data_IF_123107546947
#
_entry.id   IF_123107546947
#
_cell.length_a   1.000
_cell.length_b   1.000
_cell.length_c   1.000
_cell.angle_alpha   90.00
_cell.angle_beta   90.00
_cell.angle_gamma   90.00
#
_symmetry.space_group_name_H-M   'P 1'
#
loop_
_entity.id
_entity.type
_entity.pdbx_description
1 polymer ?
#
# COMPACT_ATOMS: atom_id res chain seq x y z
N UNK A 1 2.18 17.98 45.43
CA UNK A 1 0.83 17.87 45.10
C UNK A 1 0.82 17.53 43.84
N UNK A 2 0.75 16.18 43.58
CA UNK A 2 0.77 15.18 42.52
C UNK A 2 -0.83 15.14 42.04
N UNK A 3 -0.72 16.12 40.56
CA UNK A 3 -1.70 16.01 39.93
C UNK A 3 -1.83 14.67 38.80
N UNK A 4 -3.03 14.26 39.73
CA UNK A 4 -3.43 12.69 39.00
C UNK A 4 -4.24 13.10 37.88
N UNK A 5 -3.36 12.71 36.21
CA UNK A 5 -4.41 13.09 35.27
C UNK A 5 -5.49 12.14 35.28
N UNK A 6 -6.79 12.64 34.97
CA UNK A 6 -8.47 11.74 35.13
C UNK A 6 -8.20 11.44 33.48
N UNK A 7 -7.84 9.94 32.94
CA UNK A 7 -8.08 9.87 32.00
C UNK A 7 -9.34 9.81 31.41
N UNK A 8 -9.93 9.40 30.03
CA UNK A 8 -11.33 9.77 29.41
C UNK A 8 -12.38 8.92 30.57
N UNK A 9 -11.94 7.81 30.43
CA UNK A 9 -12.68 6.65 31.29
C UNK A 9 -12.88 7.08 32.82
N UNK A 10 -12.34 7.61 33.26
CA UNK A 10 -12.41 8.77 34.41
C UNK A 10 -13.31 9.64 34.52
N UNK A 11 -13.01 10.32 33.64
CA UNK A 11 -13.99 12.14 33.67
C UNK A 11 -15.39 11.03 33.11
N UNK A 12 -15.80 10.13 32.04
CA UNK A 12 -17.16 9.42 32.11
C UNK A 12 -18.23 9.26 33.37
N UNK A 13 -16.83 8.41 34.34
CA UNK A 13 -17.73 8.54 35.94
C UNK A 13 -18.09 8.90 36.71
N UNK A 14 -16.97 10.36 36.45
CA UNK A 14 -17.13 11.38 37.01
C UNK A 14 -18.61 12.19 37.00
N UNK A 15 -18.75 12.31 35.61
CA UNK A 15 -19.89 13.41 35.20
C UNK A 15 -21.53 12.41 35.22
N UNK A 16 -21.25 11.44 35.39
CA UNK A 16 -22.36 10.66 36.30
C UNK A 16 -22.50 10.59 37.37
N UNK A 17 -21.75 11.20 38.30
CA UNK A 17 -21.71 11.15 39.51
C UNK A 17 -22.28 12.88 39.85
N UNK A 18 -21.92 13.50 38.93
CA UNK A 18 -22.17 14.86 39.01
C UNK A 18 -23.65 15.52 38.53
N UNK A 19 -24.49 14.40 37.71
CA UNK A 19 -25.77 14.33 37.66
C UNK A 19 -26.66 14.34 37.96
N UNK A 20 -26.74 13.51 39.81
CA UNK A 20 -27.73 14.09 40.80
C UNK A 20 -27.73 14.86 41.64
N UNK A 21 -27.14 16.25 41.12
CA UNK A 21 -27.15 16.96 42.10
C UNK A 21 -28.02 18.21 41.58
N UNK A 22 -27.84 18.35 40.30
CA UNK A 22 -28.59 19.33 39.77
C UNK A 22 -29.80 19.07 38.86
N UNK A 23 -31.15 19.05 39.65
CA UNK A 23 -32.47 18.56 38.53
C UNK A 23 -32.96 19.82 37.37
N UNK A 24 -31.83 20.06 36.43
CA UNK A 24 -32.31 21.09 35.10
C UNK A 24 -31.45 20.10 34.40
N UNK A 25 -32.84 19.72 33.04
CA UNK A 25 -32.12 18.67 32.29
C UNK A 25 -30.63 19.97 31.59
N UNK A 26 -29.88 18.65 31.52
CA UNK A 26 -28.90 19.35 30.97
C UNK A 26 -29.00 18.87 29.52
N UNK A 27 -29.17 20.18 28.41
CA UNK A 27 -29.50 20.53 27.25
C UNK A 27 -28.05 19.91 26.60
N UNK A 28 -27.83 18.53 26.14
CA UNK A 28 -26.67 17.47 25.58
C UNK A 28 -27.06 18.29 23.98
N UNK A 29 -25.96 19.51 23.27
CA UNK A 29 -26.61 19.45 21.87
C UNK A 29 -26.53 17.99 21.11
N UNK A 30 -27.81 18.02 20.21
CA UNK A 30 -27.28 16.97 18.96
C UNK A 30 -25.87 16.35 18.58
N UNK A 31 -25.52 17.26 18.20
CA UNK A 31 -24.05 17.07 17.91
C UNK A 31 -22.89 16.41 18.90
N UNK A 32 -23.39 16.13 19.75
CA UNK A 32 -22.97 15.05 20.98
C UNK A 32 -23.18 13.80 20.51
N UNK A 33 -24.51 13.24 20.01
CA UNK A 33 -25.19 12.55 19.72
C UNK A 33 -25.09 11.78 18.41
N UNK A 34 -25.00 10.33 18.04
CA UNK A 34 -25.18 9.96 16.52
C UNK A 34 -23.36 9.87 16.36
N UNK A 35 -23.74 9.36 15.39
CA UNK A 35 -22.71 8.59 14.42
C UNK A 35 -21.60 9.36 13.97
N UNK A 36 -21.40 10.84 14.12
CA UNK A 36 -20.83 11.97 14.03
C UNK A 36 -20.39 12.60 15.27
N UNK A 37 -20.60 12.29 16.64
CA UNK A 37 -20.24 12.52 17.46
C UNK A 37 -18.72 12.41 17.82
N UNK A 38 -17.50 13.56 18.73
CA UNK A 38 -16.69 13.87 18.54
C UNK A 38 -16.41 12.35 19.55
N UNK A 39 -16.67 11.65 20.12
CA UNK A 39 -16.21 10.29 20.74
C UNK A 39 -16.62 8.98 19.49
N UNK A 40 -17.40 8.82 18.72
CA UNK A 40 -17.20 8.18 17.32
C UNK A 40 -16.68 8.36 16.35
N UNK A 41 -15.88 9.51 16.52
CA UNK A 41 -15.05 9.95 15.14
C UNK A 41 -13.50 9.57 15.28
N UNK A 42 -13.17 8.96 14.31
CA UNK A 42 -11.40 8.51 14.32
C UNK A 42 -10.94 9.54 13.44
N UNK A 43 -9.72 9.98 14.92
CA UNK A 43 -8.40 10.90 14.72
C UNK A 43 -7.75 10.19 13.69
N UNK A 44 -7.24 10.58 12.68
CA UNK A 44 -6.40 10.23 11.90
C UNK A 44 -5.51 10.96 11.68
N UNK A 45 -4.09 10.39 11.23
CA UNK A 45 -2.79 11.40 11.05
C UNK A 45 -2.08 10.97 9.86
N UNK A 46 -1.68 11.73 8.85
CA UNK A 46 -0.98 11.28 7.64
C UNK A 46 0.47 11.90 7.76
N UNK A 47 0.85 10.84 7.68
CA UNK A 47 2.69 10.48 7.39
C UNK A 47 2.90 10.78 5.90
N UNK A 48 3.54 11.43 5.29
CA UNK A 48 3.38 11.91 4.09
C UNK A 48 2.67 12.82 3.20
N UNK A 49 3.03 14.19 3.26
CA UNK A 49 2.30 15.11 2.52
C UNK A 49 2.35 15.56 1.08
N UNK A 50 3.28 14.63 0.10
CA UNK A 50 3.01 14.34 -1.22
C UNK A 50 1.91 13.75 -1.66
N UNK A 51 2.46 13.65 -2.91
CA UNK A 51 0.74 13.75 -3.61
C UNK A 51 0.31 12.27 -3.08
N UNK A 52 0.35 11.20 -2.69
CA UNK A 52 -1.11 10.36 -1.96
C UNK A 52 -1.10 10.67 -0.82
N UNK A 53 -0.67 11.78 -0.05
CA UNK A 53 -0.63 12.20 1.11
C UNK A 53 -2.37 13.38 0.74
N UNK A 54 -1.59 13.99 -0.31
CA UNK A 54 -3.36 15.10 -0.88
C UNK A 54 -4.56 13.95 -1.21
N UNK A 55 -3.79 12.63 -1.86
CA UNK A 55 -5.41 11.81 -1.99
C UNK A 55 -6.23 12.10 -0.97
N UNK A 56 -4.92 10.91 -0.01
CA UNK A 56 -5.87 10.80 1.61
C UNK A 56 -6.96 11.32 1.90
N UNK A 57 -5.54 12.69 2.36
CA UNK A 57 -6.68 14.10 2.81
C UNK A 57 -8.07 14.53 1.68
N UNK A 58 -7.92 14.26 0.57
CA UNK A 58 -8.88 14.65 -0.24
C UNK A 58 -10.24 13.59 0.42
N UNK A 59 -9.61 12.30 0.25
CA UNK A 59 -10.81 11.45 0.72
C UNK A 59 -11.38 11.41 2.30
N UNK A 60 -10.44 11.55 3.47
CA UNK A 60 -10.67 11.57 4.06
C UNK A 60 -11.74 12.99 4.90
N UNK A 61 -11.80 13.90 4.37
CA UNK A 61 -12.21 15.37 4.42
C UNK A 61 -14.05 15.00 4.34
N UNK A 62 -14.00 13.86 3.35
CA UNK A 62 -15.40 14.26 2.80
C UNK A 62 -15.80 13.46 3.76
N UNK A 63 -15.86 12.42 4.83
CA UNK A 63 -16.14 11.90 6.13
C UNK A 63 -16.41 12.38 7.35
N UNK A 64 -17.75 12.57 7.69
CA UNK A 64 -17.81 13.31 8.91
C UNK A 64 -17.26 12.44 10.41
N UNK A 65 -17.31 11.37 9.95
CA UNK A 65 -16.75 10.56 11.12
C UNK A 65 -15.37 10.08 10.88
N UNK A 66 -14.92 10.66 10.10
CA UNK A 66 -13.30 11.22 10.38
C UNK A 66 -12.31 12.33 10.29
N UNK A 67 -11.51 12.18 10.84
CA UNK A 67 -10.54 13.70 11.29
C UNK A 67 -9.43 13.55 11.28
N UNK A 68 -8.54 14.41 10.60
CA UNK A 68 -7.21 14.83 10.23
C UNK A 68 -6.79 15.52 11.51
N UNK A 69 -5.94 15.10 12.27
CA UNK A 69 -5.63 15.80 13.61
C UNK A 69 -4.44 16.48 13.64
N UNK A 70 -3.39 15.66 12.62
CA UNK A 70 -1.90 15.62 12.58
C UNK A 70 -1.66 15.71 11.31
N UNK A 71 -0.23 16.21 11.02
CA UNK A 71 0.35 15.74 9.80
C UNK A 71 1.47 15.93 9.79
N UNK A 72 2.47 15.04 8.86
CA UNK A 72 4.14 15.08 9.09
C UNK A 72 4.50 14.69 7.88
N UNK A 73 5.64 15.50 7.57
CA UNK A 73 6.36 15.29 6.14
C UNK A 73 8.24 15.48 6.56
N UNK A 74 9.24 15.24 5.82
CA UNK A 74 10.18 15.85 6.22
C UNK A 74 10.45 16.79 5.53
N UNK A 75 9.50 17.77 4.42
CA UNK A 75 9.51 18.44 3.70
C UNK A 75 8.67 19.86 4.48
N UNK A 76 9.25 20.85 4.59
CA UNK A 76 8.72 21.78 6.02
C UNK A 76 7.37 22.48 4.90
N UNK A 77 7.44 22.94 4.24
CA UNK A 77 6.65 23.28 2.87
C UNK A 77 5.59 22.70 2.77
N UNK A 78 5.19 21.12 3.09
CA UNK A 78 4.12 20.04 2.48
C UNK A 78 3.17 19.96 3.97
N UNK A 79 4.21 19.74 5.17
CA UNK A 79 3.08 19.78 5.93
C UNK A 79 2.71 21.22 6.86
N UNK A 80 3.29 22.21 6.39
CA UNK A 80 2.85 23.66 6.96
C UNK A 80 1.02 23.51 5.95
N UNK A 81 1.67 23.70 4.59
CA UNK A 81 0.77 23.62 3.58
C UNK A 81 -0.62 22.88 3.71
N UNK A 82 -0.41 21.36 3.91
CA UNK A 82 -1.53 20.17 4.14
C UNK A 82 -2.37 20.61 5.51
N UNK A 83 -1.32 21.30 6.61
CA UNK A 83 -1.90 21.53 7.88
C UNK A 83 -3.07 22.77 7.75
N UNK A 84 -2.67 24.02 6.81
CA UNK A 84 -3.51 25.23 6.56
C UNK A 84 -4.74 24.96 5.71
N UNK A 85 -4.66 24.25 4.32
CA UNK A 85 -6.05 23.43 4.11
C UNK A 85 -6.96 22.49 4.69
N UNK A 86 -6.59 21.85 5.76
CA UNK A 86 -7.19 20.73 6.85
C UNK A 86 -8.04 22.08 7.68
N UNK A 87 -7.36 22.75 8.33
CA UNK A 87 -7.58 23.77 9.36
C UNK A 87 -8.22 24.59 8.50
N UNK A 88 -8.10 25.37 7.16
CA UNK A 88 -9.78 26.06 6.49
C UNK A 88 -10.39 25.24 6.38
N UNK A 89 -10.31 24.19 5.90
CA UNK A 89 -11.66 22.97 5.70
C UNK A 89 -12.41 22.91 6.98
N UNK A 90 -12.08 22.47 8.19
CA UNK A 90 -12.37 22.47 9.51
C UNK A 90 -12.76 23.27 10.16
N UNK A 91 -12.46 24.93 9.42
CA UNK A 91 -13.42 26.18 10.14
C UNK A 91 -12.95 26.28 11.07
N UNK A 92 -11.26 26.02 12.02
CA UNK A 92 -10.75 26.27 12.94
C UNK A 92 -9.19 26.60 12.67
N UNK A 93 -8.44 27.45 13.13
CA UNK A 93 -7.15 27.67 13.38
C UNK A 93 -6.64 26.50 14.09
N UNK A 94 -5.16 26.24 14.21
CA UNK A 94 -4.59 25.17 14.76
C UNK A 94 -4.96 23.96 15.17
N UNK A 95 -5.89 23.01 14.98
CA UNK A 95 -6.72 22.06 14.97
C UNK A 95 -5.81 21.06 14.51
N UNK A 96 -4.83 21.22 13.51
CA UNK A 96 -4.44 20.28 12.77
C UNK A 96 -3.14 20.23 13.27
N UNK A 97 -1.98 19.01 14.08
CA UNK A 97 -0.94 19.53 14.52
C UNK A 97 0.34 19.05 13.32
N UNK A 98 1.36 19.57 12.79
CA UNK A 98 1.72 19.30 12.22
C UNK A 98 3.60 19.02 13.28
N UNK A 99 4.52 18.32 12.27
CA UNK A 99 5.29 17.14 12.87
C UNK A 99 6.39 17.34 11.59
N UNK A 100 7.98 16.75 11.99
CA UNK A 100 8.88 16.80 11.40
C UNK A 100 8.97 15.14 11.38
N UNK A 101 9.09 14.45 12.44
CA UNK A 101 9.28 13.25 12.81
C UNK A 101 7.82 12.80 13.23
N UNK A 102 7.62 11.18 12.67
CA UNK A 102 6.51 10.37 13.01
C UNK A 102 6.77 10.02 14.27
N UNK A 103 7.67 9.91 14.75
CA UNK A 103 7.86 9.47 16.27
C UNK A 103 6.43 10.49 16.81
N UNK A 104 6.99 11.54 16.89
CA UNK A 104 5.95 12.32 17.66
C UNK A 104 4.58 12.10 17.04
N UNK A 105 4.40 11.98 16.03
CA UNK A 105 2.97 11.67 15.77
C UNK A 105 2.26 10.62 16.44
N UNK A 106 3.36 9.35 16.08
CA UNK A 106 2.64 8.03 17.02
C UNK A 106 2.39 8.44 18.11
N UNK A 107 3.42 9.55 19.36
CA UNK A 107 3.54 9.06 20.27
C UNK A 107 1.79 10.14 20.34
N UNK A 108 1.09 10.69 19.64
CA UNK A 108 -0.11 12.16 20.20
C UNK A 108 -0.86 11.12 20.33
N UNK A 109 -1.70 11.15 21.72
CA UNK A 109 -2.42 10.45 22.62
C UNK A 109 -3.75 10.61 21.79
N UNK A 110 -4.13 11.47 21.16
CA UNK A 110 -5.44 11.22 20.22
C UNK A 110 -5.63 11.05 18.83
N UNK A 111 -4.20 10.76 18.50
CA UNK A 111 -4.52 9.74 17.27
C UNK A 111 -4.72 8.49 17.36
N UNK A 112 -5.68 8.07 16.61
CA UNK A 112 -6.66 6.77 16.51
C UNK A 112 -5.75 5.74 15.75
N UNK A 113 -5.69 6.31 14.30
CA UNK A 113 -5.33 5.44 13.35
C UNK A 113 -3.91 6.63 12.02
N UNK A 114 -3.27 5.86 11.63
CA UNK A 114 -2.04 6.70 10.53
C UNK A 114 -2.59 6.26 9.08
N UNK A 115 -2.08 7.13 8.51
CA UNK A 115 -2.10 6.76 7.21
C UNK A 115 -1.00 7.47 6.33
N UNK A 116 0.20 5.91 6.18
CA UNK A 116 1.48 6.27 5.58
C UNK A 116 1.34 6.09 4.68
N UNK A 117 1.87 7.25 3.65
CA UNK A 117 2.44 7.92 2.70
C UNK A 117 3.38 8.58 2.07
N UNK A 118 4.64 7.90 2.81
CA UNK A 118 5.79 8.29 3.21
C UNK A 118 6.43 7.43 1.69
N UNK A 119 7.84 7.40 1.72
CA UNK A 119 8.83 6.81 0.58
C UNK A 119 8.54 5.44 1.12
N UNK A 120 8.99 4.52 0.12
CA UNK A 120 8.44 3.15 0.50
C UNK A 120 9.67 2.75 1.90
N UNK A 121 10.58 2.48 1.42
CA UNK A 121 11.70 2.26 2.63
C UNK A 121 10.78 2.87 3.91
N UNK A 122 9.95 3.86 4.32
CA UNK A 122 9.27 4.08 5.47
C UNK A 122 8.14 3.17 5.79
N UNK A 123 7.67 3.12 4.90
CA UNK A 123 6.30 2.05 5.05
C UNK A 123 5.76 0.70 5.96
N UNK A 124 7.04 -0.03 5.86
CA UNK A 124 6.66 -1.35 6.95
C UNK A 124 7.47 -0.92 8.48
N UNK A 125 8.75 0.07 8.42
CA UNK A 125 9.13 0.63 9.81
C UNK A 125 8.15 1.73 10.32
N UNK A 126 7.26 2.36 9.73
CA UNK A 126 6.09 3.26 10.54
C UNK A 126 4.82 2.22 10.79
N UNK A 127 4.60 1.29 9.90
CA UNK A 127 3.50 0.50 10.45
C UNK A 127 3.60 -0.33 11.52
N UNK A 128 4.85 -0.83 11.95
CA UNK A 128 5.51 -1.81 12.88
C UNK A 128 5.47 -0.75 14.39
N UNK A 129 5.81 0.04 14.08
CA UNK A 129 5.68 1.30 15.10
C UNK A 129 4.56 1.69 15.37
N UNK A 130 3.95 2.16 14.39
CA UNK A 130 2.39 2.77 14.91
C UNK A 130 1.44 1.26 15.14
N UNK A 131 1.84 0.13 15.16
CA UNK A 131 0.94 -1.10 15.45
C UNK A 131 1.57 -0.92 16.79
N UNK A 132 2.58 -1.30 17.62
CA UNK A 132 3.06 -1.11 18.75
C UNK A 132 2.85 -0.21 19.68
N UNK A 133 2.32 0.72 19.17
CA UNK A 133 1.95 2.16 19.82
C UNK A 133 0.48 2.25 19.65
N UNK A 134 0.13 1.09 19.60
CA UNK A 134 -1.37 0.72 19.99
C UNK A 134 -2.74 1.76 18.90
N UNK A 135 -1.82 1.91 17.12
CA UNK A 135 -2.49 2.47 16.30
C UNK A 135 -2.84 2.02 15.62
N UNK A 136 -3.94 1.89 14.57
CA UNK A 136 -4.61 1.19 13.73
C UNK A 136 -3.76 1.96 12.45
N UNK A 137 -3.30 1.16 11.32
CA UNK A 137 -2.84 1.58 10.05
C UNK A 137 -2.95 1.30 8.70
N UNK A 138 -3.41 2.40 8.10
CA UNK A 138 -3.11 2.46 6.70
C UNK A 138 -1.54 2.38 5.89
N UNK A 139 -1.49 1.30 5.28
CA UNK A 139 0.15 1.37 4.64
C UNK A 139 -0.34 1.37 3.18
N UNK A 140 0.85 2.64 2.55
CA UNK A 140 0.70 2.78 1.17
C UNK A 140 1.58 1.44 0.54
N UNK A 141 1.42 1.14 -0.80
CA UNK A 141 2.05 0.58 -1.29
C UNK A 141 3.07 1.24 -1.94
N UNK A 142 4.58 0.20 -2.63
CA UNK A 142 4.54 -0.91 -1.91
C UNK A 142 4.66 -1.48 -0.40
N UNK A 143 4.70 -2.80 -0.38
CA UNK A 143 4.94 -2.95 1.30
C UNK A 143 6.09 -2.76 2.08
N UNK A 144 7.54 -3.33 1.27
CA UNK A 144 8.21 -3.42 2.63
C UNK A 144 9.85 -3.23 1.06
N UNK A 145 10.91 -2.86 1.67
CA UNK A 145 11.97 -2.76 0.96
C UNK A 145 13.10 -4.05 1.39
N UNK A 146 12.61 -4.34 2.23
CA UNK A 146 13.33 -5.06 3.45
C UNK A 146 11.93 -6.69 3.99
N UNK A 147 12.31 -7.61 3.38
CA UNK A 147 11.28 -8.74 3.22
C UNK A 147 11.25 -9.59 4.85
N UNK A 148 12.41 -8.96 5.66
CA UNK A 148 12.68 -9.75 7.01
C UNK A 148 12.04 -8.60 7.85
N UNK A 149 11.20 -7.82 7.35
CA UNK A 149 10.64 -6.84 8.58
C UNK A 149 9.14 -7.10 8.08
N UNK A 150 8.85 -7.42 7.57
CA UNK A 150 7.05 -7.85 7.12
C UNK A 150 6.47 -8.81 8.19
N UNK A 151 7.34 -9.70 8.47
CA UNK A 151 6.94 -10.86 8.67
C UNK A 151 6.99 -9.84 10.96
N UNK A 152 7.74 -8.84 11.21
CA UNK A 152 7.60 -7.94 12.36
C UNK A 152 6.64 -7.45 12.18
N UNK A 153 5.99 -6.67 11.12
CA UNK A 153 5.08 -5.93 11.34
C UNK A 153 3.86 -7.06 10.93
N UNK A 154 3.59 -8.20 10.38
CA UNK A 154 2.36 -9.33 10.70
C UNK A 154 2.66 -9.11 12.18
N UNK A 155 3.82 -9.78 13.15
CA UNK A 155 3.97 -10.00 14.42
C UNK A 155 3.35 -8.88 15.41
N UNK A 156 3.62 -7.25 14.90
CA UNK A 156 2.95 -5.87 15.38
C UNK A 156 1.38 -5.98 15.61
N UNK A 157 0.81 -5.82 14.08
CA UNK A 157 -0.19 -6.08 13.49
C UNK A 157 -1.17 -6.84 14.26
N UNK A 158 -0.76 -8.35 14.89
CA UNK A 158 -1.75 -9.35 15.15
C UNK A 158 -1.44 -9.24 16.94
N UNK A 159 0.15 -8.94 17.58
CA UNK A 159 0.00 -8.86 19.30
C UNK A 159 -0.71 -7.70 19.62
N UNK A 160 -1.07 -6.65 18.92
CA UNK A 160 -1.04 -5.66 19.64
C UNK A 160 -2.96 -5.31 18.74
N UNK A 161 -3.61 -6.46 18.45
CA UNK A 161 -5.03 -6.39 17.69
C UNK A 161 -5.53 -5.12 16.77
N UNK A 162 -4.83 -4.87 15.71
CA UNK A 162 -4.03 -3.54 15.26
C UNK A 162 -5.46 -3.85 13.90
N UNK A 163 -6.09 -2.77 13.61
CA UNK A 163 -6.61 -2.93 12.28
C UNK A 163 -5.20 -2.20 11.26
N UNK A 164 -5.27 -3.29 10.15
CA UNK A 164 -4.03 -2.86 9.09
C UNK A 164 -4.90 -3.06 7.69
N UNK A 165 -4.97 -1.80 6.70
CA UNK A 165 -4.84 -2.17 5.34
C UNK A 165 -4.02 -1.92 4.61
N UNK A 166 -3.81 -2.52 3.68
CA UNK A 166 -2.66 -2.03 2.46
C UNK A 166 -3.52 -0.97 1.38
N UNK A 167 -2.69 -0.37 0.68
CA UNK A 167 -2.88 0.85 -0.16
C UNK A 167 -3.09 0.70 -1.35
N UNK A 168 -3.73 -0.82 -1.82
CA UNK A 168 -3.96 -0.98 -3.07
C UNK A 168 -5.17 -1.40 -3.06
N UNK A 169 -6.09 -0.29 -4.02
CA UNK A 169 -7.17 0.08 -3.63
C UNK A 169 -8.20 -0.68 -5.17
N UNK A 170 -7.76 -1.65 -5.85
CA UNK A 170 -8.16 -2.85 -6.99
C UNK A 170 -9.06 -3.34 -6.33
N UNK A 171 -9.80 -3.78 -5.15
CA UNK A 171 -10.52 -5.10 -4.17
C UNK A 171 -12.01 -3.65 -3.76
N UNK A 172 -11.47 -2.48 -4.14
CA UNK A 172 -12.81 -1.47 -3.74
C UNK A 172 -13.11 -1.40 -5.39
N UNK A 173 -12.73 -1.13 -6.05
CA UNK A 173 -13.20 -0.82 -7.28
C UNK A 173 -14.59 -1.83 -8.03
N UNK A 174 -15.46 -1.28 -8.41
CA UNK A 174 -16.70 -1.81 -8.54
C UNK A 174 -16.86 -3.02 -9.96
N UNK A 175 -15.65 -3.38 -10.53
CA UNK A 175 -15.93 -4.17 -11.71
C UNK A 175 -15.01 -5.43 -11.15
N UNK A 176 -13.84 -5.27 -9.89
CA UNK A 176 -12.80 -6.55 -10.11
C UNK A 176 -13.47 -7.57 -8.90
N UNK A 177 -14.40 -6.98 -8.22
CA UNK A 177 -15.30 -7.95 -7.21
C UNK A 177 -15.88 -9.03 -8.36
N UNK A 178 -16.73 -8.47 -8.85
CA UNK A 178 -17.54 -8.94 -9.78
C UNK A 178 -16.75 -10.14 -11.14
N UNK A 179 -15.13 -9.50 -11.72
CA UNK A 179 -14.45 -10.41 -12.17
C UNK A 179 -14.25 -11.36 -11.80
N UNK A 180 -13.22 -11.36 -10.34
CA UNK A 180 -12.70 -12.64 -9.38
C UNK A 180 -13.81 -13.28 -8.60
N UNK A 181 -15.63 -13.08 -9.02
CA UNK A 181 -16.19 -13.74 -8.43
C UNK A 181 -16.59 -14.75 -9.77
N UNK A 182 -16.40 -14.46 -10.75
CA UNK A 182 -16.83 -15.30 -12.13
C UNK A 182 -15.60 -16.21 -12.07
N UNK A 183 -14.27 -15.71 -11.98
CA UNK A 183 -13.16 -16.24 -12.12
C UNK A 183 -13.42 -17.85 -11.13
N UNK A 184 -13.30 -17.23 -9.75
CA UNK A 184 -13.95 -18.40 -8.79
C UNK A 184 -14.94 -19.28 -9.01
N UNK A 185 -15.60 -18.84 -9.56
CA UNK A 185 -17.46 -19.82 -9.58
C UNK A 185 -16.83 -20.30 -11.10
N UNK A 186 -16.10 -20.90 -11.80
CA UNK A 186 -15.77 -21.51 -12.59
C UNK A 186 -16.66 -20.60 -14.07
N UNK A 187 -17.04 -19.50 -14.38
CA UNK A 187 -17.35 -19.23 -15.44
C UNK A 187 -16.28 -18.86 -16.42
N UNK A 188 -15.33 -19.49 -16.06
CA UNK A 188 -14.17 -19.25 -17.39
C UNK A 188 -13.53 -21.04 -17.65
N UNK A 189 -14.17 -21.57 -16.64
CA UNK A 189 -13.68 -23.14 -16.95
C UNK A 189 -12.45 -23.31 -15.65
N UNK A 190 -12.02 -23.93 -15.55
CA UNK A 190 -10.43 -24.11 -14.39
C UNK A 190 -9.35 -23.19 -14.93
N UNK A 191 -9.15 -22.45 -13.50
CA UNK A 191 -7.77 -21.41 -13.89
C UNK A 191 -6.72 -22.10 -13.92
N UNK A 192 -6.14 -21.62 -15.06
CA UNK A 192 -4.41 -22.11 -15.30
C UNK A 192 -3.32 -21.30 -15.61
N UNK A 193 -3.92 -19.82 -15.78
CA UNK A 193 -2.57 -18.82 -15.68
C UNK A 193 -2.95 -17.78 -15.28
N UNK A 194 -2.70 -16.74 -14.94
CA UNK A 194 -2.87 -15.06 -14.81
C UNK A 194 -1.75 -14.52 -15.52
N UNK A 195 -1.77 -13.31 -16.07
CA UNK A 195 -0.92 -12.88 -16.93
C UNK A 195 -1.15 -11.03 -15.91
N UNK A 196 -0.24 -10.50 -15.48
CA UNK A 196 0.15 -9.35 -14.47
C UNK A 196 1.35 -8.46 -15.32
N UNK A 197 0.59 -7.33 -15.18
CA UNK A 197 2.11 -6.28 -16.08
C UNK A 197 1.63 -4.83 -15.47
N UNK A 198 2.91 -4.17 -14.94
CA UNK A 198 3.08 -2.84 -15.17
C UNK A 198 3.74 -2.12 -15.84
N UNK A 199 3.69 -0.90 -16.32
CA UNK A 199 5.16 0.17 -16.43
C UNK A 199 6.27 -0.06 -15.74
N UNK A 200 7.27 0.31 -16.22
CA UNK A 200 8.51 0.17 -16.00
C UNK A 200 9.36 1.28 -15.72
N UNK A 201 10.30 1.49 -15.80
CA UNK A 201 11.41 3.42 -15.48
C UNK A 201 11.49 3.98 -17.13
N UNK A 202 11.21 3.50 -18.08
CA UNK A 202 11.21 3.77 -19.56
C UNK A 202 10.27 4.46 -19.69
N UNK A 203 9.20 4.44 -19.40
CA UNK A 203 7.51 4.75 -19.40
C UNK A 203 7.64 6.20 -18.76
N UNK A 204 8.61 6.51 -17.66
CA UNK A 204 9.24 8.16 -17.29
C UNK A 204 9.98 8.56 -17.71
N UNK A 205 10.52 8.09 -18.91
CA UNK A 205 11.48 8.94 -19.16
C UNK A 205 11.52 10.71 -19.42
N UNK A 206 10.66 10.42 -19.97
CA UNK A 206 9.61 12.09 -20.32
C UNK A 206 9.88 13.11 -19.52
N UNK A 207 9.80 11.94 -17.64
CA UNK A 207 9.80 13.21 -17.12
C UNK A 207 10.84 13.64 -16.26
N UNK A 208 11.97 13.19 -17.03
CA UNK A 208 13.18 13.22 -16.56
C UNK A 208 14.42 14.32 -17.26
N UNK A 209 13.80 15.29 -18.03
CA UNK A 209 14.11 16.02 -18.94
C UNK A 209 14.99 15.51 -19.73
N UNK A 210 14.69 14.15 -20.26
CA UNK A 210 15.48 13.37 -21.32
C UNK A 210 16.64 12.49 -20.87
N UNK A 211 16.48 12.29 -19.35
CA UNK A 211 17.80 11.64 -18.42
C UNK A 211 16.97 10.52 -17.81
N UNK A 212 16.84 9.55 -18.65
CA UNK A 212 15.98 8.17 -18.24
C UNK A 212 16.70 7.64 -16.96
N UNK A 213 17.46 7.52 -16.65
CA UNK A 213 18.46 7.07 -15.31
C UNK A 213 18.58 8.08 -14.01
N UNK A 214 17.96 9.31 -14.39
CA UNK A 214 18.03 10.24 -13.24
C UNK A 214 19.48 10.70 -12.82
N UNK A 215 20.29 12.07 -12.27
CA UNK A 215 21.28 12.54 -12.39
C UNK A 215 21.77 11.79 -11.22
N UNK A 216 23.31 11.64 -11.30
CA UNK A 216 24.51 11.18 -10.19
C UNK A 216 25.07 12.71 -10.17
N UNK A 217 24.76 13.85 -10.49
CA UNK A 217 25.93 15.35 -9.81
C UNK A 217 25.23 15.29 -8.52
N UNK A 218 25.95 15.32 -7.50
CA UNK A 218 25.49 15.91 -6.12
C UNK A 218 25.34 17.39 -5.95
N UNK A 219 24.26 17.40 -5.65
CA UNK A 219 23.76 19.09 -5.18
C UNK A 219 23.29 19.75 -3.61
N UNK A 220 23.45 20.48 -3.22
CA UNK A 220 22.75 20.95 -1.82
C UNK A 220 21.67 20.21 -1.40
N UNK A 221 21.63 19.58 -0.41
CA UNK A 221 20.09 19.40 -0.22
C UNK A 221 19.26 21.01 0.79
N UNK A 222 17.99 20.84 -0.40
CA UNK A 222 17.21 22.07 0.21
C UNK A 222 17.18 22.35 0.89
N UNK A 223 17.06 23.80 1.47
CA UNK A 223 16.61 24.05 3.11
C UNK A 223 15.56 23.58 3.66
N UNK A 224 14.16 23.47 2.46
CA UNK A 224 13.20 22.95 3.06
C UNK A 224 13.04 21.34 3.02
N UNK A 225 14.08 20.80 2.89
CA UNK A 225 13.78 19.32 3.03
C UNK A 225 15.08 18.87 4.14
N UNK A 226 14.19 17.82 5.13
CA UNK A 226 15.40 16.72 5.85
C UNK A 226 15.31 15.66 5.42
N UNK A 227 16.43 16.07 4.38
CA UNK A 227 17.42 15.00 3.58
C UNK A 227 17.52 13.93 4.66
N UNK A 228 17.80 13.64 6.16
CA UNK A 228 17.95 12.63 7.16
C UNK A 228 16.81 11.63 7.08
N UNK A 229 15.60 12.43 7.15
CA UNK A 229 14.12 11.84 7.78
C UNK A 229 14.04 11.58 6.53
N UNK A 230 14.43 12.03 5.26
CA UNK A 230 13.67 11.46 3.81
C UNK A 230 14.08 10.01 3.86
N UNK A 231 15.66 9.83 3.90
CA UNK A 231 16.34 8.95 3.76
C UNK A 231 16.03 7.71 4.69
N UNK A 232 15.73 7.88 5.39
CA UNK A 232 15.17 7.25 6.63
C UNK A 232 16.16 6.07 6.95
N UNK A 233 15.73 5.18 7.07
CA UNK A 233 16.69 3.45 7.76
C UNK A 233 17.32 3.16 6.53
N UNK A 234 17.54 3.39 5.01
CA UNK A 234 18.56 2.88 3.93
C UNK A 234 19.67 3.84 4.10
N UNK A 235 20.80 3.47 3.72
CA UNK A 235 22.32 3.98 3.69
C UNK A 235 21.80 5.68 3.59
N UNK A 236 22.75 6.66 4.13
CA UNK A 236 22.80 7.92 3.31
C UNK A 236 23.55 7.93 1.96
N UNK A 237 23.03 8.45 1.17
CA UNK A 237 23.49 8.48 0.02
C UNK A 237 23.72 10.36 -0.20
N UNK A 238 24.50 11.04 -1.57
CA UNK A 238 24.69 12.06 -2.21
C UNK A 238 23.06 12.36 -2.48
N UNK A 239 22.68 13.66 -2.49
CA UNK A 239 21.55 14.49 -2.96
C UNK A 239 21.63 14.89 -4.38
N UNK A 240 21.08 14.49 -5.22
CA UNK A 240 20.79 14.97 -6.63
C UNK A 240 19.39 15.25 -6.64
N UNK A 241 19.29 15.84 -7.89
CA UNK A 241 18.36 16.69 -8.11
C UNK A 241 16.90 15.87 -8.51
N UNK A 242 16.94 14.48 -9.02
CA UNK A 242 16.07 13.66 -9.37
C UNK A 242 15.63 12.66 -8.28
N UNK A 243 16.84 12.50 -7.03
CA UNK A 243 16.32 11.10 -5.88
C UNK A 243 15.05 11.70 -5.67
N UNK A 244 14.76 12.97 -5.01
CA UNK A 244 13.41 13.16 -4.13
C UNK A 244 12.39 13.90 -5.00
N UNK A 245 12.28 13.67 -6.32
CA UNK A 245 11.45 14.22 -6.92
C UNK A 245 10.10 12.80 -6.75
N UNK A 246 8.78 13.03 -7.18
CA UNK A 246 7.46 12.75 -7.16
C UNK A 246 7.58 11.07 -7.91
N UNK A 247 8.71 11.00 -8.46
CA UNK A 247 8.75 10.06 -9.51
C UNK A 247 9.66 9.23 -9.20
N UNK A 248 11.55 9.96 -9.03
CA UNK A 248 12.48 9.77 -9.20
C UNK A 248 12.97 8.98 -7.74
N UNK A 249 12.08 8.86 -6.71
CA UNK A 249 12.54 7.93 -5.52
C UNK A 249 11.59 6.59 -5.79
N UNK A 250 11.13 6.13 -6.66
CA UNK A 250 10.78 4.91 -7.19
C UNK A 250 11.90 4.17 -7.96
N UNK A 251 12.80 4.70 -8.46
CA UNK A 251 13.55 4.02 -9.28
C UNK A 251 15.26 4.16 -8.58
N UNK A 252 14.88 4.41 -7.37
CA UNK A 252 16.39 4.48 -6.77
C UNK A 252 16.19 2.97 -5.77
N UNK A 253 17.20 2.40 -5.69
CA UNK A 253 17.03 0.87 -5.22
C UNK A 253 17.12 0.80 -3.58
N UNK A 254 17.74 1.95 -3.01
CA UNK A 254 18.50 2.30 -1.56
C UNK A 254 17.02 2.78 -0.77
N UNK A 255 16.13 2.76 -2.12
CA UNK A 255 14.64 3.78 -1.26
C UNK A 255 13.52 2.95 -1.86
N UNK A 256 13.29 2.22 -2.97
CA UNK A 256 12.27 1.45 -3.48
C UNK A 256 12.77 -0.36 -4.25
N UNK A 257 12.03 -0.67 -5.00
CA UNK A 257 12.31 -1.85 -5.56
C UNK A 257 11.91 -1.66 -6.98
N UNK A 258 11.03 -0.55 -6.84
CA UNK A 258 10.89 0.05 -8.47
C UNK A 258 8.91 -0.53 -8.48
N UNK A 259 8.91 -0.41 -9.91
CA UNK A 259 7.60 -0.36 -10.09
C UNK A 259 7.02 -1.72 -10.13
N UNK A 260 8.44 -2.36 -10.27
CA UNK A 260 7.74 -4.30 -9.90
C UNK A 260 7.38 -4.46 -8.92
N UNK A 261 6.91 -3.32 -7.66
CA UNK A 261 6.07 -3.66 -6.52
C UNK A 261 5.55 -2.04 -6.12
N UNK A 262 5.45 -0.93 -6.75
CA UNK A 262 4.93 -0.22 -6.47
C UNK A 262 3.98 0.10 -7.58
N UNK A 263 3.84 -0.71 -8.83
CA UNK A 263 2.84 -0.18 -9.79
C UNK A 263 1.72 -1.99 -9.73
N UNK A 264 2.59 -2.82 -9.96
CA UNK A 264 2.18 -4.45 -10.07
C UNK A 264 1.66 -5.07 -9.08
N UNK A 265 1.30 -4.26 -7.99
CA UNK A 265 0.97 -4.70 -6.83
C UNK A 265 -0.63 -4.52 -6.84
N UNK A 266 -0.97 -3.60 -7.35
CA UNK A 266 -2.51 -3.45 -8.07
C UNK A 266 -2.69 -4.17 -8.22
N UNK A 267 -2.79 -4.97 -9.85
CA UNK A 267 -3.28 -5.98 -10.84
C UNK A 267 -2.99 -7.32 -9.90
N UNK A 268 -1.37 -7.46 -9.17
CA UNK A 268 -1.22 -8.76 -8.36
C UNK A 268 -2.15 -9.11 -7.31
N UNK A 269 -2.39 -7.72 -6.47
CA UNK A 269 -3.49 -7.98 -5.47
C UNK A 269 -5.04 -8.67 -5.86
N UNK A 270 -5.38 -8.21 -6.96
CA UNK A 270 -6.10 -8.78 -7.89
C UNK A 270 -6.11 -10.51 -8.06
N UNK A 271 -4.67 -10.66 -8.73
CA UNK A 271 -4.21 -11.87 -9.22
C UNK A 271 -4.47 -12.93 -7.64
N UNK A 272 -4.05 -12.32 -7.28
CA UNK A 272 -3.53 -13.34 -5.83
C UNK A 272 -5.09 -13.22 -5.25
N UNK A 273 -6.10 -12.58 -5.69
CA UNK A 273 -7.60 -12.44 -5.03
C UNK A 273 -8.34 -13.59 -6.07
N UNK A 274 -7.93 -13.90 -6.65
CA UNK A 274 -9.03 -14.48 -8.11
C UNK A 274 -8.16 -15.81 -7.72
N UNK A 275 -7.11 -16.41 -7.66
CA UNK A 275 -6.62 -17.41 -7.53
C UNK A 275 -6.82 -18.13 -6.06
N UNK A 276 -7.30 -17.46 -4.95
CA UNK A 276 -7.74 -17.69 -3.54
C UNK A 276 -6.36 -17.91 -2.83
N UNK A 277 -5.23 -17.16 -3.41
CA UNK A 277 -3.90 -17.39 -2.77
C UNK A 277 -3.41 -16.21 -1.84
N UNK A 278 -4.09 -15.63 -1.43
CA UNK A 278 -3.98 -14.45 -0.52
C UNK A 278 -3.17 -14.66 0.79
N UNK A 279 -3.21 -15.99 1.21
CA UNK A 279 -2.03 -16.67 2.35
C UNK A 279 -0.96 -17.78 2.24
N UNK A 280 -0.22 -17.15 0.76
CA UNK A 280 0.74 -18.04 -0.10
C UNK A 280 1.10 -17.39 -1.13
N UNK A 281 2.11 -17.99 -1.45
CA UNK A 281 2.78 -17.23 -2.46
C UNK A 281 3.53 -18.73 -3.88
N UNK A 282 3.79 -18.05 -4.98
CA UNK A 282 4.47 -18.91 -5.98
C UNK A 282 5.53 -20.05 -5.25
N UNK A 283 6.06 -21.14 -5.38
CA UNK A 283 7.42 -22.07 -4.79
C UNK A 283 7.86 -21.51 -6.03
N UNK A 284 8.21 -20.94 -7.17
CA UNK A 284 9.20 -21.32 -8.13
C UNK A 284 8.95 -19.84 -9.11
N UNK A 285 10.30 -19.21 -9.67
CA UNK A 285 10.22 -17.86 -10.30
C UNK A 285 11.29 -18.18 -10.94
N UNK A 286 11.09 -17.96 -12.01
CA UNK A 286 11.85 -18.34 -13.58
C UNK A 286 11.83 -17.24 -14.84
N UNK A 287 12.62 -16.57 -15.07
CA UNK A 287 12.93 -15.50 -16.48
C UNK A 287 13.59 -14.99 -16.36
N UNK A 288 13.39 -13.79 -17.18
CA UNK A 288 14.65 -12.54 -17.23
C UNK A 288 14.47 -11.30 -16.82
N UNK A 289 15.27 -10.48 -17.04
CA UNK A 289 15.15 -9.16 -17.14
C UNK A 289 16.25 -8.35 -16.88
N UNK A 290 16.07 -6.77 -17.08
CA UNK A 290 17.11 -6.32 -17.23
C UNK A 290 17.64 -4.99 -16.12
N UNK A 291 18.39 -4.21 -15.55
CA UNK A 291 18.39 -3.36 -14.42
C UNK A 291 19.35 -2.62 -15.50
N UNK A 292 19.22 -0.59 -15.12
CA UNK A 292 19.95 0.29 -15.80
C UNK A 292 21.36 -0.16 -14.60
N UNK A 293 22.03 0.38 -15.98
CA UNK A 293 23.50 0.25 -15.31
C UNK A 293 24.27 1.64 -15.47
N UNK A 294 22.94 2.71 -15.97
CA UNK A 294 23.56 3.88 -15.66
C UNK A 294 23.09 5.52 -14.68
N UNK A 295 23.16 5.97 -14.26
CA UNK A 295 22.28 7.18 -13.26
C UNK A 295 21.78 6.80 -12.10
N UNK A 296 21.59 6.98 -11.47
CA UNK A 296 20.84 6.33 -9.71
C UNK A 296 19.57 5.54 -10.07
N UNK A 297 18.77 5.62 -11.34
CA UNK A 297 17.81 4.98 -11.02
C UNK A 297 17.99 3.77 -11.53
N UNK A 298 18.15 2.82 -10.59
CA UNK A 298 18.60 1.05 -11.00
C UNK A 298 17.82 0.14 -10.56
N UNK A 299 15.98 0.45 -10.30
CA UNK A 299 15.58 -0.55 -10.03
C UNK A 299 15.01 -1.34 -11.34
N UNK A 300 14.30 -2.74 -11.32
CA UNK A 300 14.42 -3.32 -12.92
C UNK A 300 13.83 -2.26 -13.76
N UNK A 301 14.26 -2.49 -14.99
CA UNK A 301 13.81 -2.19 -16.41
C UNK A 301 13.19 -3.12 -16.94
N UNK A 302 13.51 -3.94 -17.02
CA UNK A 302 12.56 -5.10 -17.79
C UNK A 302 12.33 -6.38 -17.10
N UNK A 303 11.59 -7.17 -16.94
CA UNK A 303 11.11 -8.73 -16.67
C UNK A 303 10.06 -9.16 -17.41
N UNK A 304 10.35 -10.47 -17.43
CA UNK A 304 9.55 -11.57 -18.23
C UNK A 304 9.75 -12.83 -17.23
N UNK A 305 8.47 -12.70 -16.06
CA UNK A 305 8.83 -14.17 -15.29
C UNK A 305 7.64 -14.88 -15.45
N UNK A 306 8.14 -15.95 -15.00
CA UNK A 306 6.97 -16.97 -14.92
C UNK A 306 6.88 -17.31 -13.26
N UNK A 307 5.99 -17.46 -12.58
CA UNK A 307 6.07 -17.97 -11.36
C UNK A 307 5.10 -19.00 -11.37
N UNK A 308 5.42 -20.26 -10.08
CA UNK A 308 4.59 -21.93 -10.63
C UNK A 308 4.13 -21.57 -8.82
N UNK A 309 2.64 -21.65 -8.67
CA UNK A 309 1.59 -21.77 -7.86
C UNK A 309 1.61 -23.22 -6.87
N UNK A 310 1.60 -24.15 -5.91
CA UNK A 310 1.40 -25.20 -6.02
C UNK A 310 0.40 -25.82 -6.08
N UNK A 311 -0.40 -24.79 -6.15
CA UNK A 311 -2.12 -25.73 -6.76
C UNK A 311 -2.02 -25.63 -8.29
N UNK A 312 -0.86 -25.50 -8.81
CA UNK A 312 -0.51 -25.45 -10.57
C UNK A 312 -0.86 -24.51 -11.05
N UNK A 313 -1.65 -23.47 -10.79
CA UNK A 313 -1.80 -21.86 -11.51
C UNK A 313 -0.51 -21.33 -11.93
N UNK A 314 -0.36 -20.60 -12.90
CA UNK A 314 0.82 -20.05 -13.33
C UNK A 314 0.39 -18.49 -13.10
N UNK A 315 1.46 -17.71 -12.91
CA UNK A 315 1.59 -16.72 -12.71
C UNK A 315 2.49 -16.46 -13.17
N UNK A 316 2.06 -14.85 -14.85
CA UNK A 316 3.07 -14.14 -15.66
C UNK A 316 3.11 -12.75 -15.28
N UNK A 317 4.32 -12.17 -14.77
CA UNK A 317 4.83 -11.07 -14.26
C UNK A 317 5.78 -10.83 -15.70
N UNK A 318 5.27 -9.47 -16.26
CA UNK A 318 5.61 -9.12 -17.11
C UNK A 318 5.69 -7.05 -16.88
N UNK A 319 7.08 -6.85 -17.76
CA UNK A 319 6.98 -5.55 -17.91
C UNK A 319 5.49 -5.15 -19.13
N UNK A 320 5.50 -3.80 -19.07
CA UNK A 320 4.55 -3.53 -19.87
C UNK A 320 4.91 -3.38 -21.23
N UNK A 321 6.03 -3.51 -21.83
CA UNK A 321 6.16 -3.64 -22.94
C UNK A 321 6.30 -5.34 -23.61
N UNK A 322 7.15 -6.07 -22.35
CA UNK A 322 6.80 -7.82 -22.69
C UNK A 322 5.22 -8.03 -22.73
N UNK A 323 4.73 -7.41 -21.77
CA UNK A 323 3.20 -7.56 -21.86
C UNK A 323 2.31 -7.16 -23.20
N UNK A 324 2.93 -6.22 -23.69
CA UNK A 324 2.03 -5.65 -25.38
C UNK A 324 2.32 -7.11 -25.94
N UNK A 325 3.45 -7.60 -26.18
CA UNK A 325 4.18 -8.89 -27.24
C UNK A 325 2.92 -9.76 -26.80
N UNK A 326 3.08 -10.35 -25.63
CA UNK A 326 2.58 -11.26 -25.14
C UNK A 326 0.92 -11.24 -24.97
N UNK A 327 0.61 -10.12 -24.94
CA UNK A 327 -1.15 -9.94 -24.60
C UNK A 327 -1.56 -9.77 -25.89
N UNK A 328 -1.27 -8.91 -26.95
CA UNK A 328 -1.48 -9.38 -28.64
C UNK A 328 -1.28 -10.58 -29.39
N UNK A 329 -1.11 -11.42 -28.28
CA UNK A 329 -1.38 -13.24 -29.53
C UNK A 329 -2.53 -12.97 -29.08
N UNK A 330 -3.46 -12.90 -28.22
CA UNK A 330 -5.11 -13.33 -27.83
C UNK A 330 -6.00 -11.86 -27.41
N UNK A 331 -5.26 -10.51 -27.49
CA UNK A 331 -6.21 -9.69 -27.50
C UNK A 331 -5.78 -8.57 -28.91
N UNK A 332 -7.33 -8.83 -29.36
CA UNK A 332 -7.46 -8.26 -30.78
C UNK A 332 -7.86 -6.82 -30.88
N UNK A 333 -8.03 -6.15 -30.12
CA UNK A 333 -8.04 -4.70 -29.75
C UNK A 333 -6.78 -3.79 -29.58
N UNK A 334 -6.81 -2.58 -29.97
CA UNK A 334 -5.84 -1.35 -29.76
C UNK A 334 -5.70 -1.87 -28.00
N UNK A 335 -3.98 -1.99 -28.27
CA UNK A 335 -3.13 -1.96 -27.02
C UNK A 335 -3.05 -0.46 -26.29
N UNK A 336 -3.52 -0.45 -25.01
CA UNK A 336 -3.49 0.89 -24.32
C UNK A 336 -2.59 0.70 -23.35
N UNK A 337 -1.88 1.37 -23.01
CA UNK A 337 -0.46 1.87 -22.27
C UNK A 337 -1.24 1.63 -20.75
N UNK A 338 -0.95 0.71 -19.65
CA UNK A 338 -1.49 0.78 -18.56
C UNK A 338 -1.14 -0.60 -17.50
N UNK A 339 -1.26 -0.34 -16.35
CA UNK A 339 -1.31 -1.93 -15.65
C UNK A 339 -2.35 -3.09 -15.73
N UNK A 340 -2.08 -3.66 -15.72
CA UNK A 340 -3.16 -5.17 -16.42
C UNK A 340 -3.22 -6.09 -15.28
N UNK A 341 -4.20 -7.04 -15.81
CA UNK A 341 -4.44 -8.09 -15.08
C UNK A 341 -5.45 -9.32 -15.89
N UNK A 342 -4.74 -10.73 -16.34
CA UNK A 342 -6.03 -11.45 -17.31
C UNK A 342 -6.19 -13.07 -16.55
N UNK A 343 -6.90 -13.10 -16.17
CA UNK A 343 -7.14 -14.80 -15.92
C UNK A 343 -7.55 -15.08 -17.00
N UNK A 344 -6.68 -16.36 -17.35
CA UNK A 344 -6.84 -17.69 -18.55
C UNK A 344 -7.26 -18.84 -17.61
N UNK A 345 -9.21 -19.35 -18.22
CA UNK A 345 -9.58 -20.61 -17.78
C UNK A 345 -9.36 -21.69 -18.84
N UNK A 346 -9.82 -22.65 -19.03
CA UNK A 346 -9.86 -23.87 -19.75
C UNK A 346 -11.27 -23.38 -20.83
N UNK A 347 -11.78 -22.57 -20.59
CA UNK A 347 -12.95 -21.79 -21.58
C UNK A 347 -12.75 -20.56 -21.97
N UNK A 348 -11.97 -19.63 -21.30
CA UNK A 348 -11.89 -18.41 -21.73
C UNK A 348 -10.98 -18.00 -21.17
N UNK A 349 -10.81 -16.60 -21.04
CA UNK A 349 -10.10 -15.87 -20.00
C UNK A 349 -11.19 -14.47 -20.14
N UNK A 350 -10.98 -13.36 -18.69
CA UNK A 350 -10.97 -12.22 -18.20
C UNK A 350 -10.54 -11.59 -17.84
N UNK A 351 -10.27 -10.64 -17.94
CA UNK A 351 -9.60 -9.13 -17.33
C UNK A 351 -9.71 -8.03 -17.52
N UNK A 352 -8.65 -6.78 -16.56
CA UNK A 352 -8.55 -5.43 -16.89
C UNK A 352 -7.32 -5.21 -17.67
N UNK A 353 -7.10 -5.01 -18.88
CA UNK A 353 -6.47 -4.46 -19.90
C UNK A 353 -5.50 -3.17 -19.42
N UNK A 354 -6.17 -2.60 -18.90
CA UNK A 354 -5.78 -1.25 -17.83
C UNK A 354 -7.14 -0.80 -17.37
N UNK A 355 -6.17 0.38 -16.43
CA UNK A 355 -7.32 0.30 -15.08
C UNK A 355 -8.40 0.46 -15.54
N UNK A 356 -9.81 -0.33 -15.53
CA UNK A 356 -11.05 0.10 -15.70
C UNK A 356 -11.52 -0.10 -16.90
N UNK A 357 -10.44 -0.92 -18.31
CA UNK A 357 -10.51 -1.49 -18.97
C UNK A 357 -11.18 -2.75 -19.49
N UNK A 358 -12.42 -3.45 -18.94
CA UNK A 358 -12.41 -4.54 -18.47
C UNK A 358 -13.09 -5.28 -20.06
N UNK A 359 -12.43 -6.35 -20.15
CA UNK A 359 -12.64 -7.33 -21.53
C UNK A 359 -12.72 -8.66 -20.89
N UNK A 360 -13.10 -9.59 -21.87
CA UNK A 360 -13.54 -10.91 -21.72
C UNK A 360 -13.42 -11.39 -23.30
N UNK A 361 -12.64 -12.65 -23.47
CA UNK A 361 -12.76 -13.89 -24.56
C UNK A 361 -14.18 -14.14 -25.20
N UNK A 362 -15.38 -13.55 -24.61
CA UNK A 362 -16.27 -13.50 -24.40
C UNK A 362 -17.61 -12.96 -23.69
N UNK A 363 -17.50 -10.99 -24.35
CA UNK A 363 -18.28 -10.46 -23.05
C UNK A 363 -19.10 -10.60 -23.04
N UNK A 364 -19.86 -11.40 -23.07
CA UNK A 364 -21.43 -11.97 -22.36
C UNK A 364 -21.31 -12.19 -21.02
N UNK A 365 -19.88 -12.87 -20.73
CA UNK A 365 -19.58 -12.96 -18.87
C UNK A 365 -19.55 -11.79 -18.15
N UNK A 366 -19.43 -10.77 -18.82
CA UNK A 366 -19.83 -9.32 -17.84
C UNK A 366 -21.58 -9.16 -17.81
N UNK A 367 -22.36 -9.72 -18.67
CA UNK A 367 -23.71 -9.48 -18.15
C UNK A 367 -24.41 -10.73 -17.41
N UNK A 368 -23.14 -11.77 -17.03
CA UNK A 368 -23.75 -13.04 -16.35
C UNK A 368 -23.36 -12.42 -14.86
N UNK A 369 -24.90 -13.31 -14.40
CA UNK A 369 -25.85 -12.98 -13.12
C UNK A 369 -25.24 -14.11 -12.20
N UNK A 370 -24.66 -13.81 -11.17
CA UNK A 370 -24.05 -15.11 -10.16
C UNK A 370 -25.47 -15.36 -9.47
N UNK A 371 -25.42 -16.90 -9.55
CA UNK A 371 -25.84 -18.12 -8.78
C UNK A 371 -26.42 -17.96 -7.39
N UNK A 372 -27.55 -17.86 -6.54
CA UNK A 372 -27.40 -18.10 -5.23
C UNK A 372 -26.31 -18.75 -4.54
N UNK A 373 -26.16 -19.81 -5.17
CA UNK A 373 -24.90 -20.52 -4.07
C UNK A 373 -23.45 -20.30 -4.62
N UNK A 374 -22.99 -19.39 -5.61
CA UNK A 374 -22.10 -18.78 -5.96
C UNK A 374 -21.28 -18.07 -4.82
N UNK A 375 -19.92 -18.45 -5.04
CA UNK A 375 -18.96 -17.36 -3.87
C UNK A 375 -19.02 -16.32 -4.10
N UNK A 376 -19.41 -15.25 -2.77
CA UNK A 376 -19.29 -13.89 -3.53
C UNK A 376 -18.14 -13.66 -2.30
N UNK A 377 -17.15 -12.32 -2.41
CA UNK A 377 -16.12 -12.10 -2.73
C UNK A 377 -16.49 -11.01 -1.84
N UNK A 378 -15.04 -10.60 -0.43
CA UNK A 378 -15.67 -9.75 0.25
C UNK A 378 -16.29 -8.09 -0.32
N UNK A 379 -17.10 -7.24 -0.16
CA UNK A 379 -17.92 -5.91 -0.76
C UNK A 379 -17.43 -5.06 0.35
N UNK A 380 -16.59 -4.16 -0.60
CA UNK A 380 -15.95 -2.37 0.33
C UNK A 380 -16.84 -1.68 -0.49
N UNK A 381 -17.35 -1.06 0.62
CA UNK A 381 -18.05 0.50 -0.05
C UNK A 381 -17.05 1.42 -0.51
N UNK A 382 -15.88 1.11 -0.60
CA UNK A 382 -14.72 2.47 -1.12
C UNK A 382 -14.00 2.54 -0.04
N UNK A 383 -12.51 1.95 -0.42
CA UNK A 383 -10.96 1.23 0.10
C UNK A 383 -10.75 2.46 1.15
N UNK A 384 -10.96 3.59 1.70
CA UNK A 384 -10.88 4.36 2.84
C UNK A 384 -12.30 4.04 3.25
N UNK A 385 -13.10 4.24 3.03
CA UNK A 385 -14.21 3.96 4.03
C UNK A 385 -14.24 3.05 4.39
N UNK A 386 -13.68 1.83 3.95
CA UNK A 386 -13.44 0.64 4.51
C UNK A 386 -12.82 0.32 5.98
N UNK A 387 -11.90 1.04 5.30
CA UNK A 387 -10.81 1.30 6.58
C UNK A 387 -11.25 1.90 7.70
N UNK A 388 -11.94 2.91 7.70
CA UNK A 388 -12.81 4.28 8.57
C UNK A 388 -13.60 2.67 9.41
N UNK A 389 -14.07 2.38 8.90
CA UNK A 389 -15.44 0.91 9.14
C UNK A 389 -14.94 -0.02 10.01
N UNK A 390 -13.51 -0.70 9.47
CA UNK A 390 -13.19 -1.52 10.13
C UNK A 390 -12.30 -1.18 11.76
N UNK A 391 -11.75 0.42 11.69
CA UNK A 391 -11.30 0.66 12.74
C UNK A 391 -12.21 0.66 13.94
N UNK A 392 -13.60 1.01 13.60
CA UNK A 392 -14.84 1.03 14.32
C UNK A 392 -15.38 -0.07 15.09
N UNK A 393 -15.34 -1.18 13.58
CA UNK A 393 -15.88 -2.34 13.87
C UNK A 393 -15.03 -3.65 14.76
N UNK A 394 -13.79 -3.67 14.39
CA UNK A 394 -12.31 -3.92 14.56
C UNK A 394 -12.48 -5.58 13.64
N UNK A 395 -13.42 -5.36 12.72
CA UNK A 395 -13.43 -6.14 11.25
C UNK A 395 -11.98 -5.93 10.44
N UNK A 396 -11.56 -7.49 9.90
CA UNK A 396 -10.69 -7.61 9.00
C UNK A 396 -11.04 -6.62 7.76
N UNK A 397 -9.83 -5.89 7.35
CA UNK A 397 -10.04 -5.03 5.97
C UNK A 397 -9.71 -6.06 4.94
N UNK A 398 -10.83 -4.92 3.70
CA UNK A 398 -10.55 -5.72 2.19
C UNK A 398 -9.16 -6.18 1.75
N UNK A 399 -8.00 -5.44 2.31
CA UNK A 399 -6.73 -5.91 2.18
C UNK A 399 -5.84 -5.94 3.30
N UNK A 400 -5.96 -6.74 3.98
CA UNK A 400 -5.39 -7.15 5.18
C UNK A 400 -3.56 -7.33 5.20
N UNK A 401 -3.12 -7.72 6.65
CA UNK A 401 -1.63 -7.43 6.39
C UNK A 401 -1.24 -8.61 5.45
N UNK A 402 -1.65 -10.20 5.96
CA UNK A 402 -1.32 -11.11 5.16
C UNK A 402 -1.34 -11.21 3.59
N UNK A 403 -2.61 -10.26 3.21
CA UNK A 403 -2.66 -10.02 1.38
C UNK A 403 -1.38 -9.19 1.06
N UNK A 404 -1.05 -8.09 2.33
CA UNK A 404 -0.16 -7.25 1.36
C UNK A 404 1.48 -7.51 1.20
N UNK A 405 1.66 -8.66 2.66
CA UNK A 405 2.82 -9.77 2.85
C UNK A 405 2.97 -10.52 1.19
N UNK A 406 2.04 -11.11 0.77
CA UNK A 406 2.16 -12.39 0.15
C UNK A 406 2.62 -11.56 -1.61
N UNK A 407 1.59 -10.16 -1.41
CA UNK A 407 2.05 -9.81 -2.87
C UNK A 407 3.40 -8.99 -2.77
N UNK A 408 3.53 -8.37 -1.69
CA UNK A 408 5.41 -8.20 -1.47
C UNK A 408 6.21 -9.13 -2.12
N UNK A 409 6.20 -10.41 -1.11
CA UNK A 409 7.20 -11.30 -1.44
C UNK A 409 7.21 -11.90 -2.74
N UNK A 410 6.01 -11.47 -4.12
CA UNK A 410 6.19 -12.06 -4.79
C UNK A 410 7.05 -10.53 -6.41
N UNK A 411 7.28 -9.65 -5.65
CA UNK A 411 8.07 -8.75 -6.22
C UNK A 411 9.12 -8.59 -5.93
N UNK A 412 9.57 -9.01 -4.65
CA UNK A 412 10.99 -9.24 -4.28
C UNK A 412 11.48 -10.76 -5.07
N UNK A 413 10.87 -11.50 -5.09
CA UNK A 413 11.31 -12.89 -5.47
C UNK A 413 11.32 -12.24 -6.98
N UNK A 414 10.67 -11.80 -7.76
CA UNK A 414 10.81 -11.01 -9.39
C UNK A 414 12.64 -10.16 -9.29
N UNK A 415 12.38 -9.49 -8.68
CA UNK A 415 13.78 -8.59 -8.49
C UNK A 415 14.86 -9.73 -7.98
N UNK A 416 14.60 -10.64 -6.82
CA UNK A 416 15.55 -11.72 -7.15
C UNK A 416 16.25 -12.41 -8.53
N UNK A 417 15.01 -12.78 -9.36
CA UNK A 417 15.46 -13.64 -10.39
C UNK A 417 16.19 -12.80 -11.18
N UNK A 418 15.75 -11.64 -12.01
CA UNK A 418 16.50 -10.34 -12.58
C UNK A 418 17.42 -10.38 -12.28
N UNK A 419 18.51 -9.92 -10.83
CA UNK A 419 19.60 -9.64 -10.50
C UNK A 419 20.10 -10.59 -10.29
N UNK A 420 20.33 -12.15 -9.99
CA UNK A 420 20.75 -13.34 -9.90
C UNK A 420 20.91 -13.71 -11.57
N UNK A 421 19.80 -13.53 -12.75
CA UNK A 421 19.85 -14.44 -13.71
C UNK A 421 19.17 -16.04 -13.59
N UNK A 422 19.41 -16.31 -12.06
CA UNK A 422 18.59 -17.55 -11.99
C UNK A 422 17.62 -17.88 -11.53
N UNK A 423 16.90 -19.00 -11.24
CA UNK A 423 15.83 -19.69 -10.78
C UNK A 423 15.75 -19.54 -9.68
N UNK A 424 14.44 -19.08 -8.80
CA UNK A 424 14.72 -18.85 -7.40
C UNK A 424 13.21 -19.75 -6.82
N UNK A 425 13.85 -20.89 -5.86
CA UNK A 425 12.82 -21.66 -5.88
C UNK A 425 12.37 -20.82 -4.22
N UNK A 426 11.16 -21.15 -3.53
CA UNK A 426 10.89 -20.12 -2.05
C UNK A 426 9.79 -21.24 -1.23
N UNK A 427 9.85 -21.37 -0.22
CA UNK A 427 8.87 -21.92 0.42
C UNK A 427 8.05 -20.63 1.44
N UNK A 428 7.01 -20.94 0.68
CA UNK A 428 6.27 -19.88 1.46
C UNK A 428 5.61 -20.44 2.82
N UNK A 429 5.80 -21.41 3.45
CA UNK A 429 5.65 -21.92 4.80
C UNK A 429 6.70 -20.81 5.37
N UNK A 430 7.97 -21.32 5.44
CA UNK A 430 9.20 -20.81 6.03
C UNK A 430 9.67 -19.50 5.88
N UNK A 431 9.00 -18.90 4.68
CA UNK A 431 9.00 -17.68 4.09
C UNK A 431 10.69 -17.47 3.80
N UNK A 432 11.44 -18.12 2.66
CA UNK A 432 12.86 -18.33 3.14
C UNK A 432 13.18 -18.74 1.36
N UNK A 433 13.73 -18.14 0.95
CA UNK A 433 14.59 -18.81 -0.75
C UNK A 433 15.35 -20.00 -0.05
N UNK A 434 14.89 -21.19 -0.83
CA UNK A 434 15.43 -22.71 -0.86
C UNK A 434 17.07 -22.64 -2.18
N UNK A 435 17.71 -23.02 -1.55
CA UNK A 435 19.05 -23.42 -1.80
C UNK A 435 19.97 -22.58 -2.72
N UNK A 436 19.46 -21.08 -2.16
CA UNK A 436 20.40 -19.99 -2.80
C UNK A 436 20.47 -18.51 -2.03
N UNK A 437 21.62 -18.71 -1.12
CA UNK A 437 22.25 -17.82 -0.57
C UNK A 437 22.17 -16.22 -0.70
N UNK A 438 22.80 -15.98 -2.17
CA UNK A 438 22.97 -14.55 -3.15
C UNK A 438 21.64 -14.12 -3.21
N UNK A 439 20.93 -15.20 -3.44
CA UNK A 439 19.57 -14.77 -4.02
C UNK A 439 18.83 -14.19 -2.36
N UNK A 440 18.66 -15.18 -1.55
CA UNK A 440 18.14 -14.61 -0.11
C UNK A 440 18.73 -12.97 0.49
N UNK A 441 20.22 -13.04 0.12
CA UNK A 441 20.78 -11.90 0.37
C UNK A 441 20.62 -10.41 -0.12
N UNK A 442 19.70 -10.89 -1.38
CA UNK A 442 18.82 -9.67 -1.53
C UNK A 442 17.48 -9.08 -1.21
N UNK A 443 17.15 -10.19 -0.18
CA UNK A 443 15.52 -9.89 0.62
C UNK A 443 15.97 -9.08 1.62
N UNK A 444 16.65 -8.85 1.85
CA UNK A 444 17.16 -7.58 3.14
C UNK A 444 18.24 -6.56 2.72
N UNK A 445 17.77 -5.53 3.57
CA UNK A 445 18.48 -4.09 3.35
C UNK A 445 19.62 -3.65 4.39
N UNK A 446 20.59 -3.28 3.95
CA UNK A 446 21.72 -2.66 4.74
C UNK A 446 20.59 -1.32 5.80
N UNK A 447 20.41 -1.36 7.13
CA UNK A 447 20.07 -0.02 7.92
C UNK A 447 20.91 0.76 8.27
N UNK A 448 20.37 2.21 8.71
CA UNK A 448 21.22 2.74 9.40
C UNK A 448 20.66 2.98 10.99
N UNK A 449 21.51 2.14 11.79
CA UNK A 449 21.60 2.19 13.57
C UNK A 449 20.25 3.03 14.43
N UNK A 450 20.11 4.53 13.80
CA UNK A 450 19.41 5.84 14.70
C UNK A 450 17.65 5.44 13.97
N UNK A 451 17.62 4.65 12.85
CA UNK A 451 16.15 4.24 12.66
C UNK A 451 16.16 2.97 12.50
N UNK A 452 16.35 1.96 13.07
CA UNK A 452 16.11 1.06 13.60
C UNK A 452 15.29 1.05 14.91
N UNK A 453 13.81 0.84 14.35
CA UNK A 453 12.45 0.86 15.60
C UNK A 453 12.14 -0.87 15.65
N UNK A 454 12.87 -1.28 14.88
CA UNK A 454 12.20 -2.87 15.06
C UNK A 454 13.19 -3.63 15.91
#
# INVERSE_FOLDING_TARGET
MQTQKIGRRGFMKSSLAASAVAGMPAIIPSSAFGANAPGNRVNVALIGCGNIGNYHKNWLVQYPDARVVAVCDAYKSRRIAMAEELNKHYGNADTTKVYNDFREVIAHPDVDAVFIGAHDNWHTPMAIAAARAGKDVYCQKPLSLDLGQTKLLRKAVNDNKRVFQFGTQYRSESLYPKMVELVRNGYIGELKRIDVWCRNVQNDVDKYNGKPYGSTVEIPVPEDLDFSMWQGPAPMVPYTADRCTPWGGYHCPETSLGFVAGCAIHPLGVAQWGNRTDHTSPIRYEGTGSVPTEGIFRTLERWDVMCDYENGVKLHMMDMQTARDVVMTYYTEKWHDGDGVVFHGTDGWIGDFKFGSFCASNQNLWKQELKPEDERVYESRGHVRNFIDCVKSRNETVCPVEMAIRCDTIAHMIDAVVRTGRVVNWDPKAEEIVGDAEAAALLTRPHREEWKIW
#
